data_IF_215087221980
#
_entry.id   IF_215087221980
#
_cell.length_a   1.000
_cell.length_b   1.000
_cell.length_c   1.000
_cell.angle_alpha   90.00
_cell.angle_beta   90.00
_cell.angle_gamma   90.00
#
_symmetry.space_group_name_H-M   'P 1'
#
loop_
_entity.id
_entity.type
_entity.pdbx_description
1 polymer ?
#
# COMPACT_ATOMS: atom_id res chain seq x y z
N UNK A 1 17.65 -5.49 -26.17
CA UNK A 1 17.44 -4.44 -24.90
C UNK A 1 17.20 -5.36 -23.93
N UNK A 2 17.60 -5.41 -22.51
CA UNK A 2 17.72 -6.17 -21.73
C UNK A 2 16.52 -5.33 -20.74
N UNK A 3 15.39 -6.01 -20.85
CA UNK A 3 13.89 -5.74 -20.29
C UNK A 3 14.19 -5.69 -18.66
N UNK A 4 13.98 -4.48 -18.18
CA UNK A 4 14.02 -5.01 -16.35
C UNK A 4 12.59 -5.42 -16.05
N UNK A 5 12.83 -6.75 -15.49
CA UNK A 5 11.64 -7.48 -14.52
C UNK A 5 11.51 -7.53 -13.25
N UNK A 6 10.54 -7.14 -13.09
CA UNK A 6 10.12 -7.03 -11.48
C UNK A 6 9.24 -8.62 -10.70
N UNK A 7 10.73 -9.11 -10.21
CA UNK A 7 10.85 -10.18 -9.59
C UNK A 7 9.76 -10.64 -8.45
N UNK A 8 10.00 -9.63 -7.29
CA UNK A 8 9.01 -10.16 -6.15
C UNK A 8 9.06 -8.47 -5.66
N UNK A 9 8.01 -8.34 -4.42
CA UNK A 9 7.98 -7.30 -3.97
C UNK A 9 9.06 -7.46 -2.42
N UNK A 10 10.27 -6.52 -2.38
CA UNK A 10 11.13 -6.76 -1.51
C UNK A 10 10.40 -6.03 0.48
N UNK A 11 9.32 -4.91 -0.67
CA UNK A 11 8.81 -3.99 0.69
C UNK A 11 7.82 -3.29 0.41
N UNK A 12 7.77 -2.05 1.00
CA UNK A 12 7.06 -0.99 1.21
C UNK A 12 7.96 0.00 1.85
N UNK A 13 8.38 1.24 0.76
CA UNK A 13 8.57 2.45 1.86
C UNK A 13 7.82 3.69 1.72
N UNK A 14 7.17 4.04 3.32
CA UNK A 14 6.56 5.44 3.62
C UNK A 14 7.47 6.52 3.73
N UNK A 15 6.73 7.98 3.80
CA UNK A 15 7.32 8.80 3.91
C UNK A 15 6.88 9.78 5.16
N UNK A 16 7.91 10.25 6.17
CA UNK A 16 7.44 11.00 7.32
C UNK A 16 8.15 12.29 7.79
N UNK A 17 7.36 13.26 7.94
CA UNK A 17 7.89 14.24 8.48
C UNK A 17 8.53 14.04 9.75
N UNK A 18 7.93 13.15 10.42
CA UNK A 18 8.22 12.83 12.16
C UNK A 18 8.52 11.41 12.13
N UNK A 19 9.97 10.95 11.93
CA UNK A 19 9.83 9.87 12.31
C UNK A 19 9.73 8.40 13.07
N UNK A 20 10.01 9.33 14.88
CA UNK A 20 9.57 8.87 15.95
C UNK A 20 8.30 8.65 16.09
N UNK A 21 7.71 9.44 15.65
CA UNK A 21 5.53 9.50 15.71
C UNK A 21 5.28 8.92 14.92
N UNK A 22 5.73 8.38 13.63
CA UNK A 22 5.10 7.75 12.92
C UNK A 22 5.94 5.79 13.41
N UNK A 23 6.64 5.83 13.89
CA UNK A 23 7.73 4.32 14.05
C UNK A 23 6.65 3.94 14.93
N UNK A 24 6.15 5.04 16.48
CA UNK A 24 5.79 4.50 17.18
C UNK A 24 4.40 3.61 17.18
N UNK A 25 3.80 4.67 15.74
CA UNK A 25 2.18 4.14 15.98
C UNK A 25 2.34 2.69 15.24
N UNK A 26 3.48 2.42 14.49
CA UNK A 26 3.19 1.17 13.56
C UNK A 26 3.87 -0.05 14.95
N UNK A 27 4.41 0.34 15.76
CA UNK A 27 5.16 -0.49 16.21
C UNK A 27 3.57 -1.10 17.89
N UNK A 28 3.07 0.28 17.75
CA UNK A 28 2.46 0.60 19.70
C UNK A 28 1.11 -0.49 19.19
N UNK A 29 0.61 0.33 17.74
CA UNK A 29 -0.97 0.32 17.75
C UNK A 29 -1.15 -0.87 16.30
N UNK A 30 0.02 -0.86 15.55
CA UNK A 30 -0.78 -1.96 14.41
C UNK A 30 0.62 -3.42 14.89
N UNK A 31 1.59 -3.32 15.99
CA UNK A 31 2.40 -4.43 16.65
C UNK A 31 3.41 -4.85 15.28
N UNK A 32 4.17 -4.15 14.64
CA UNK A 32 5.17 -4.19 13.57
C UNK A 32 6.35 -4.36 14.69
N UNK A 33 7.15 -5.30 14.18
CA UNK A 33 8.74 -5.19 14.85
C UNK A 33 9.63 -4.06 14.14
N UNK A 34 10.16 -3.50 15.51
CA UNK A 34 11.42 -2.79 14.72
C UNK A 34 12.88 -3.55 14.47
N UNK A 35 13.32 -3.60 13.74
CA UNK A 35 14.52 -4.00 13.04
C UNK A 35 16.13 -3.00 13.90
N UNK A 36 16.30 -2.73 14.71
CA UNK A 36 17.07 -2.02 14.95
C UNK A 36 16.82 -0.75 15.15
N UNK A 37 17.96 -0.01 15.20
CA UNK A 37 17.68 1.91 15.19
C UNK A 37 17.82 2.24 14.02
N UNK A 38 16.77 3.44 13.67
CA UNK A 38 17.04 3.98 12.67
C UNK A 38 18.20 4.44 11.53
N UNK A 39 18.63 4.26 10.61
CA UNK A 39 19.85 4.01 9.79
C UNK A 39 20.04 5.35 8.73
N UNK A 40 21.14 5.78 8.64
CA UNK A 40 21.04 6.84 7.17
C UNK A 40 21.06 5.83 6.28
N UNK A 41 19.96 6.62 5.28
CA UNK A 41 19.75 6.30 3.74
C UNK A 41 21.17 6.40 2.90
N UNK A 42 21.78 5.53 2.43
CA UNK A 42 23.16 5.66 1.91
C UNK A 42 22.81 6.65 0.23
N UNK A 43 23.89 6.64 0.22
CA UNK A 43 24.00 8.26 -1.20
C UNK A 43 23.37 7.68 -2.30
N UNK A 44 24.14 6.47 -2.66
CA UNK A 44 23.63 5.87 -4.41
C UNK A 44 21.66 5.76 -3.79
N UNK A 45 21.44 5.31 -2.92
CA UNK A 45 20.16 5.60 -2.93
C UNK A 45 19.17 7.29 -2.85
N UNK A 46 19.48 8.12 -2.02
CA UNK A 46 19.08 9.39 -1.72
C UNK A 46 19.47 9.49 -3.38
N UNK A 47 20.70 9.62 -4.33
CA UNK A 47 20.32 9.96 -5.67
C UNK A 47 19.74 9.42 -6.70
N UNK A 48 19.12 8.09 -6.23
CA UNK A 48 18.20 7.45 -6.71
C UNK A 48 17.12 8.10 -7.26
N UNK A 49 16.70 8.32 -6.10
CA UNK A 49 15.30 9.32 -5.30
C UNK A 49 15.53 10.56 -6.13
N UNK A 50 17.01 10.72 -6.55
CA UNK A 50 16.87 12.15 -6.91
C UNK A 50 16.49 13.64 -5.65
N UNK A 51 17.03 13.12 -4.52
CA UNK A 51 17.08 13.71 -3.72
C UNK A 51 18.49 14.29 -3.09
N UNK A 52 18.55 15.17 -2.26
CA UNK A 52 20.13 15.85 -1.84
C UNK A 52 19.82 16.03 -0.28
N UNK A 53 20.83 15.67 0.18
CA UNK A 53 21.22 15.97 1.83
C UNK A 53 21.38 14.49 2.58
N UNK A 54 20.61 14.61 3.60
CA UNK A 54 20.74 13.31 4.72
C UNK A 54 19.01 12.94 4.68
N UNK A 55 19.06 11.53 4.74
CA UNK A 55 17.90 10.91 5.04
C UNK A 55 18.09 9.66 5.78
N UNK A 56 17.16 9.32 6.63
CA UNK A 56 17.26 8.19 7.58
C UNK A 56 15.82 7.33 7.42
N UNK A 57 16.31 5.76 7.55
CA UNK A 57 15.28 4.69 7.39
C UNK A 57 15.20 4.46 8.57
N UNK A 58 13.62 3.88 9.18
CA UNK A 58 13.61 2.73 10.40
C UNK A 58 12.95 1.44 9.50
N UNK A 59 13.72 0.55 9.59
CA UNK A 59 13.29 -1.01 9.12
C UNK A 59 11.81 -1.51 10.09
N UNK A 60 11.20 -2.00 9.68
CA UNK A 60 9.65 -1.89 10.73
C UNK A 60 9.71 -3.65 9.92
N UNK A 61 8.95 -4.67 10.29
CA UNK A 61 8.31 -5.73 9.39
C UNK A 61 6.66 -6.49 10.20
N UNK A 62 5.78 -7.03 9.31
CA UNK A 62 4.57 -7.76 10.06
C UNK A 62 4.47 -8.80 8.75
N UNK A 63 4.54 -9.86 10.14
CA UNK A 63 5.14 -11.28 9.37
C UNK A 63 6.69 -11.52 8.40
N UNK A 64 6.69 -11.30 7.01
CA UNK A 64 7.49 -11.98 6.66
C UNK A 64 7.78 -10.53 5.68
N UNK A 65 6.93 -9.36 6.04
CA UNK A 65 6.87 -8.49 4.87
C UNK A 65 7.55 -6.96 5.58
N UNK A 66 8.12 -6.86 4.90
CA UNK A 66 9.08 -5.55 5.54
C UNK A 66 8.51 -3.96 4.98
N UNK A 67 8.45 -3.20 5.84
CA UNK A 67 8.29 -1.59 5.60
C UNK A 67 9.01 -1.04 6.18
N UNK A 68 9.86 0.02 5.22
CA UNK A 68 10.74 1.12 5.62
C UNK A 68 9.48 2.26 5.93
N UNK A 69 9.67 3.03 6.93
CA UNK A 69 9.76 4.23 7.20
C UNK A 69 10.86 5.10 7.11
N UNK A 70 10.89 6.45 6.06
CA UNK A 70 12.00 6.72 5.62
C UNK A 70 11.65 8.71 5.89
N UNK A 71 12.59 9.21 6.76
CA UNK A 71 12.47 10.61 7.06
C UNK A 71 13.55 11.51 5.88
N UNK A 72 13.45 12.80 5.21
CA UNK A 72 14.56 13.16 4.43
C UNK A 72 14.77 14.47 5.06
N UNK A 73 16.26 15.03 5.43
CA UNK A 73 16.11 16.52 6.18
C UNK A 73 15.88 17.89 5.01
N UNK A 74 15.81 17.31 4.20
CA UNK A 74 14.20 18.15 2.89
C UNK A 74 12.96 17.51 3.04
N UNK A 75 12.09 18.40 3.77
CA UNK A 75 10.87 17.96 3.90
C UNK A 75 10.71 17.82 2.86
N UNK A 76 9.19 17.13 2.03
CA UNK A 76 8.39 17.06 1.04
C UNK A 76 7.20 17.79 1.07
N UNK A 77 6.05 17.78 0.76
CA UNK A 77 4.36 18.29 1.11
C UNK A 77 4.28 17.10 1.96
N UNK A 78 3.40 17.40 2.49
CA UNK A 78 2.57 16.94 3.36
C UNK A 78 1.17 16.06 2.47
N UNK A 79 0.83 14.70 3.31
CA UNK A 79 -0.43 14.27 2.70
C UNK A 79 -1.83 14.66 1.76
N UNK A 80 -1.86 15.01 0.51
CA UNK A 80 -3.09 15.80 0.51
C UNK A 80 -4.43 15.84 1.10
N UNK A 81 -4.80 16.76 1.78
CA UNK A 81 -6.18 16.46 2.76
C UNK A 81 -7.45 16.67 2.13
N UNK A 82 -7.46 16.82 0.89
CA UNK A 82 -8.36 16.75 0.22
C UNK A 82 -9.00 15.44 -0.56
N UNK A 83 -7.51 14.68 -0.23
CA UNK A 83 -7.09 12.98 -0.83
C UNK A 83 -9.05 12.08 -0.67
N UNK A 84 -9.19 11.43 -1.37
CA UNK A 84 -10.37 10.44 -1.05
C UNK A 84 -9.71 9.08 -2.59
N UNK A 85 -10.37 7.44 -2.10
CA UNK A 85 -10.01 6.60 -2.58
C UNK A 85 -9.91 6.72 -4.51
N UNK A 86 -10.81 7.59 -4.94
CA UNK A 86 -10.42 7.50 -6.37
C UNK A 86 -9.17 9.12 -6.67
N UNK A 87 -8.83 9.44 -5.89
CA UNK A 87 -7.33 10.58 -6.31
C UNK A 87 -6.53 9.58 -6.58
N UNK A 88 -5.95 10.23 -8.05
CA UNK A 88 -4.79 8.85 -8.50
C UNK A 88 -3.59 9.09 -7.98
N UNK A 89 -3.25 9.70 -7.02
CA UNK A 89 -2.09 9.95 -5.99
C UNK A 89 -2.27 8.96 -4.69
N UNK A 90 -3.71 8.09 -4.42
CA UNK A 90 -4.05 7.00 -3.55
C UNK A 90 -3.58 5.81 -3.62
N UNK A 91 -2.52 5.67 -2.66
CA UNK A 91 -1.88 4.15 -2.25
C UNK A 91 -2.42 3.38 -1.07
N UNK A 92 -2.70 2.36 -1.30
CA UNK A 92 -2.99 1.74 0.42
C UNK A 92 -2.31 0.77 0.45
N UNK A 93 -2.15 0.27 1.63
CA UNK A 93 -1.07 -1.11 2.19
C UNK A 93 -2.35 -2.12 2.92
N UNK A 94 -2.86 -3.22 2.43
CA UNK A 94 -3.87 -3.91 3.18
C UNK A 94 -2.96 -4.80 4.06
N UNK A 95 -3.41 -5.00 5.21
CA UNK A 95 -2.76 -5.96 6.31
C UNK A 95 -4.19 -6.74 6.34
N UNK A 96 -3.37 -8.38 6.16
CA UNK A 96 -3.96 -9.22 6.44
C UNK A 96 -4.01 -9.71 7.87
N UNK A 97 -5.89 -9.37 8.47
CA UNK A 97 -6.35 -9.98 9.88
C UNK A 97 -6.88 -11.21 9.98
N UNK A 98 -6.81 -12.19 10.83
CA UNK A 98 -7.30 -13.35 11.14
C UNK A 98 -8.70 -13.16 11.93
N UNK A 99 -8.56 -11.78 12.63
CA UNK A 99 -10.13 -11.22 13.35
C UNK A 99 -10.59 -9.69 13.07
N UNK A 100 -11.13 -9.94 12.38
CA UNK A 100 -11.65 -7.97 12.07
C UNK A 100 -12.09 -7.48 13.57
N UNK A 101 -12.72 -7.86 14.23
CA UNK A 101 -13.27 -7.32 15.73
C UNK A 101 -12.47 -6.96 16.44
N UNK A 102 -11.67 -7.99 16.37
CA UNK A 102 -10.15 -7.14 17.70
C UNK A 102 -9.36 -6.82 16.86
N UNK A 103 -8.97 -6.83 15.58
CA UNK A 103 -8.00 -5.52 14.66
C UNK A 103 -8.77 -4.52 14.77
N UNK A 104 -9.63 -4.29 14.28
CA UNK A 104 -10.82 -2.96 14.40
C UNK A 104 -10.85 -2.21 15.48
N UNK A 105 -11.07 -3.25 16.66
CA UNK A 105 -11.46 -2.65 18.56
C UNK A 105 -10.10 -2.01 18.76
N UNK A 106 -8.84 -2.62 18.23
CA UNK A 106 -7.54 -1.87 18.38
C UNK A 106 -7.32 -0.63 17.89
N UNK A 107 -7.81 -0.01 16.72
CA UNK A 107 -7.41 1.14 15.91
C UNK A 107 -8.28 2.27 16.64
N UNK A 108 -8.39 2.25 17.92
CA UNK A 108 -8.77 3.78 18.60
C UNK A 108 -8.07 5.21 17.91
N UNK A 109 -8.87 6.08 17.88
CA UNK A 109 -8.20 7.14 17.44
C UNK A 109 -7.88 7.65 15.84
N UNK A 110 -7.32 6.90 15.03
CA UNK A 110 -7.50 6.52 13.90
C UNK A 110 -8.28 7.32 13.12
N UNK A 111 -8.16 8.17 11.85
CA UNK A 111 -9.06 8.78 11.11
C UNK A 111 -9.64 7.83 9.97
N UNK A 112 -10.81 7.58 10.30
CA UNK A 112 -11.46 5.99 8.78
C UNK A 112 -11.49 6.80 7.85
N UNK A 113 -11.55 6.00 6.51
CA UNK A 113 -11.71 6.19 5.43
C UNK A 113 -13.47 5.57 5.23
N UNK A 114 -13.49 4.19 5.66
CA UNK A 114 -14.78 3.73 5.67
C UNK A 114 -15.64 3.91 6.55
N UNK A 115 -16.87 4.67 6.18
CA UNK A 115 -17.97 4.67 7.01
C UNK A 115 -18.40 3.33 7.47
N UNK A 116 -19.33 3.47 8.94
CA UNK A 116 -19.45 2.64 9.96
C UNK A 116 -19.09 1.48 9.98
N UNK A 117 -17.29 1.45 10.39
CA UNK A 117 -17.09 0.86 10.61
C UNK A 117 -16.46 -0.70 9.30
N UNK A 118 -15.89 -2.21 9.58
CA UNK A 118 -15.87 -2.84 8.44
C UNK A 118 -16.57 -3.24 7.60
N UNK A 119 -16.32 -3.18 6.35
CA UNK A 119 -17.48 -3.86 5.67
C UNK A 119 -17.51 -5.17 5.18
N UNK A 120 -18.14 -5.94 5.05
CA UNK A 120 -18.12 -7.40 3.97
C UNK A 120 -18.62 -7.08 2.59
N UNK A 121 -17.43 -7.42 1.70
CA UNK A 121 -17.92 -7.16 0.38
C UNK A 121 -18.80 -8.13 -0.27
N UNK A 122 -19.20 -8.20 -1.30
CA UNK A 122 -20.40 -9.04 -1.90
C UNK A 122 -19.41 -10.36 -2.54
N UNK A 123 -19.68 -11.69 -2.94
CA UNK A 123 -18.90 -12.93 -3.16
C UNK A 123 -18.33 -12.34 -4.44
N UNK A 124 -18.61 -11.72 -4.94
CA UNK A 124 -18.37 -11.11 -6.45
C UNK A 124 -17.01 -10.52 -6.45
N UNK A 125 -16.79 -9.86 -5.31
CA UNK A 125 -15.49 -8.73 -4.85
C UNK A 125 -14.81 -9.77 -3.87
N UNK A 126 -14.54 -11.30 -4.03
CA UNK A 126 -14.06 -12.02 -3.06
C UNK A 126 -14.55 -12.26 -1.96
N UNK A 127 -15.57 -11.83 -1.33
CA UNK A 127 -16.82 -12.10 0.06
C UNK A 127 -15.53 -11.40 1.08
N UNK A 128 -14.34 -10.56 0.92
CA UNK A 128 -13.81 -10.00 2.16
C UNK A 128 -14.50 -9.38 3.41
N UNK A 129 -14.22 -9.10 4.46
CA UNK A 129 -14.07 -8.27 4.96
C UNK A 129 -13.30 -7.23 5.05
N UNK A 130 -13.62 -5.97 5.36
CA UNK A 130 -12.42 -4.74 4.69
C UNK A 130 -12.86 -3.66 5.35
N UNK A 131 -11.84 -3.19 5.63
CA UNK A 131 -11.58 -1.64 6.70
C UNK A 131 -10.78 -0.43 6.31
N UNK A 132 -10.73 0.78 5.72
CA UNK A 132 -9.77 1.51 5.61
C UNK A 132 -10.17 2.62 6.48
N UNK A 133 -8.66 3.36 6.81
CA UNK A 133 -8.45 4.17 7.68
C UNK A 133 -7.08 4.57 6.90
N UNK A 134 -6.84 5.82 7.82
CA UNK A 134 -5.12 6.82 7.75
C UNK A 134 -4.45 6.30 9.14
N UNK A 135 -3.17 6.33 8.41
CA UNK A 135 -2.15 6.82 9.83
C UNK A 135 -2.00 7.91 10.01
N UNK A 136 -1.18 8.15 11.33
CA UNK A 136 -1.06 9.90 11.62
C UNK A 136 -0.43 10.57 10.38
N UNK A 137 0.35 10.25 9.51
CA UNK A 137 0.36 10.69 8.09
C UNK A 137 -0.39 11.49 7.33
N UNK A 138 -1.62 10.46 7.56
CA UNK A 138 -2.15 10.55 6.60
C UNK A 138 -2.33 9.65 5.58
N UNK A 139 -0.94 8.28 5.96
CA UNK A 139 -1.02 7.30 4.61
C UNK A 139 -1.71 6.57 4.26
N UNK A 140 -2.85 6.03 3.58
CA UNK A 140 -4.02 4.97 3.50
C UNK A 140 -3.82 3.50 3.77
N UNK A 141 -4.37 2.73 4.33
CA UNK A 141 -4.16 1.31 5.46
C UNK A 141 -5.59 0.58 5.23
N UNK A 142 -5.39 -0.58 4.67
CA UNK A 142 -6.58 -1.32 4.78
C UNK A 142 -6.35 -3.03 5.98
N UNK A 143 -7.62 -2.74 6.52
CA UNK A 143 -7.76 -4.29 7.10
C UNK A 143 -8.32 -5.10 6.32
N UNK A 144 -7.89 -6.58 5.74
CA UNK A 144 -8.16 -7.03 4.92
C UNK A 144 -8.79 -8.49 5.80
N UNK A 145 -9.95 -9.28 5.68
CA UNK A 145 -10.08 -10.69 6.34
C UNK A 145 -10.52 -11.63 5.35
N UNK A 146 -9.83 -12.28 5.16
CA UNK A 146 -10.62 -13.63 4.22
C UNK A 146 -11.69 -14.47 4.69
N UNK A 147 -12.72 -14.89 3.99
CA UNK A 147 -14.02 -15.29 4.60
C UNK A 147 -13.49 -16.98 4.99
N UNK A 148 -13.66 -17.42 5.52
CA UNK A 148 -13.61 -18.85 6.04
C UNK A 148 -13.72 -19.71 5.00
N UNK A 149 -12.43 -20.36 4.61
CA UNK A 149 -12.26 -21.39 3.61
C UNK A 149 -11.60 -21.02 2.40
N UNK A 150 -11.63 -19.60 2.00
CA UNK A 150 -11.50 -19.30 1.00
C UNK A 150 -9.62 -17.85 1.24
N UNK A 151 -9.25 -18.36 2.38
CA UNK A 151 -7.88 -17.80 2.86
C UNK A 151 -6.83 -18.22 2.04
N UNK A 152 -6.37 -17.36 1.22
CA UNK A 152 -5.14 -17.89 0.47
C UNK A 152 -3.55 -18.86 1.51
N UNK A 153 -3.55 -20.17 0.66
CA UNK A 153 -2.37 -20.80 1.56
C UNK A 153 -1.19 -20.11 2.20
N UNK A 154 -0.79 -18.98 1.81
CA UNK A 154 0.01 -18.20 2.51
C UNK A 154 0.03 -17.57 3.54
N UNK A 155 -1.37 -17.53 4.13
CA UNK A 155 -2.21 -17.09 5.07
C UNK A 155 -2.41 -17.90 5.85
N UNK A 156 -2.79 -19.02 5.75
CA UNK A 156 -3.67 -19.82 5.98
C UNK A 156 -3.44 -20.87 7.47
N UNK A 157 -1.48 -20.90 7.36
CA UNK A 157 -0.84 -21.27 8.02
C UNK A 157 -0.37 -20.78 9.18
N UNK A 158 -0.27 -18.99 8.77
CA UNK A 158 0.20 -18.47 9.91
C UNK A 158 -0.12 -17.76 10.97
N UNK A 159 0.62 -17.81 12.14
CA UNK A 159 0.30 -17.41 13.53
C UNK A 159 0.39 -15.45 13.70
N UNK A 160 -0.65 -15.36 14.22
CA UNK A 160 -0.15 -14.05 14.83
C UNK A 160 0.29 -13.85 15.71
N UNK A 161 1.89 -13.16 15.64
CA UNK A 161 2.90 -13.15 16.76
C UNK A 161 1.97 -12.00 17.62
N UNK A 162 1.96 -12.15 19.22
CA UNK A 162 1.44 -11.33 20.11
C UNK A 162 1.74 -9.76 19.37
N UNK A 163 0.84 -9.38 20.27
CA UNK A 163 0.57 -7.69 20.09
C UNK A 163 0.40 -7.26 18.28
N UNK A 164 0.99 -8.28 17.32
CA UNK A 164 0.78 -8.02 15.60
C UNK A 164 -1.02 -7.65 15.46
N UNK A 165 -1.07 -6.92 14.81
CA UNK A 165 -2.52 -6.43 14.37
C UNK A 165 -3.51 -7.61 13.34
N UNK A 166 -1.87 -8.55 12.59
CA UNK A 166 -2.41 -8.75 11.75
C UNK A 166 -1.51 -10.17 11.21
N UNK A 167 -1.08 -10.61 9.66
CA UNK A 167 -0.67 -11.68 9.40
C UNK A 167 0.76 -11.18 8.98
N UNK A 168 0.25 -10.06 8.20
CA UNK A 168 1.65 -9.65 7.35
C UNK A 168 0.73 -8.45 6.00
N UNK A 169 1.28 -8.06 5.02
CA UNK A 169 0.82 -7.36 3.91
C UNK A 169 0.32 -8.13 2.55
N UNK A 170 -0.41 -7.86 2.39
CA UNK A 170 -1.57 -9.11 1.28
C UNK A 170 -0.78 -8.01 -0.12
N UNK A 171 -1.23 -6.59 -0.53
CA UNK A 171 -1.32 -6.29 -1.25
C UNK A 171 -0.59 -4.58 -1.18
N UNK A 172 -0.25 -4.36 -2.23
CA UNK A 172 -0.19 -2.48 -2.19
C UNK A 172 -1.50 -2.33 -3.46
N UNK A 173 -2.43 -1.30 -2.91
CA UNK A 173 -3.57 -1.12 -3.89
C UNK A 173 -3.42 0.81 -4.56
N UNK A 174 -3.20 0.79 -5.62
CA UNK A 174 -3.18 2.00 -6.19
C UNK A 174 -4.27 2.77 -7.44
N UNK A 175 -4.38 3.58 -7.07
CA UNK A 175 -5.55 4.07 -7.98
C UNK A 175 -5.29 4.96 -9.73
N UNK A 176 -5.91 4.50 -10.31
CA UNK A 176 -5.09 4.82 -11.76
C UNK A 176 -6.41 5.32 -12.43
N UNK A 177 -5.80 6.15 -13.63
CA UNK A 177 -6.79 6.82 -14.56
C UNK A 177 -7.57 5.63 -15.14
N UNK A 178 -6.36 4.67 -15.97
CA UNK A 178 -6.62 3.74 -16.59
C UNK A 178 -6.27 2.22 -16.54
N UNK A 179 -6.74 0.90 -15.72
CA UNK A 179 -6.75 -0.10 -15.53
C UNK A 179 -6.17 -1.10 -16.72
N UNK A 180 -6.28 -0.44 -18.06
CA UNK A 180 -5.57 -1.35 -19.02
C UNK A 180 -4.32 -0.67 -19.37
N UNK A 181 -4.16 0.51 -19.72
CA UNK A 181 -2.81 1.13 -20.01
C UNK A 181 -1.83 1.13 -18.54
N UNK A 182 -1.74 0.69 -17.44
CA UNK A 182 -1.62 0.67 -16.18
C UNK A 182 -1.27 -0.85 -15.97
N UNK A 183 -1.79 -1.49 -15.94
CA UNK A 183 -1.72 -3.93 -16.39
C UNK A 183 -1.42 -3.43 -17.95
N UNK A 184 -0.75 -2.99 -18.78
CA UNK A 184 0.07 -3.19 -19.84
C UNK A 184 1.54 -2.36 -19.54
N UNK A 185 1.04 -1.51 -19.00
CA UNK A 185 2.65 -1.19 -18.49
C UNK A 185 3.49 -1.87 -17.37
N UNK A 186 2.55 -2.34 -16.16
CA UNK A 186 3.09 -3.39 -15.55
C UNK A 186 3.62 -4.93 -15.94
N UNK A 187 2.66 -5.25 -17.05
CA UNK A 187 2.90 -6.64 -17.94
C UNK A 187 4.50 -6.49 -18.45
N UNK A 188 4.81 -5.16 -19.34
CA UNK A 188 6.14 -5.27 -19.75
C UNK A 188 6.81 -5.28 -18.95
N UNK A 189 7.15 -5.08 -17.04
CA UNK A 189 7.56 -5.18 -16.49
C UNK A 189 7.62 -6.50 -15.77
N UNK A 190 7.16 -7.22 -16.18
CA UNK A 190 6.74 -8.75 -15.98
C UNK A 190 6.13 -9.19 -14.88
N UNK A 191 4.99 -8.34 -14.55
CA UNK A 191 3.90 -8.62 -13.83
C UNK A 191 2.71 -9.80 -14.51
N UNK A 192 1.80 -10.49 -14.02
CA UNK A 192 1.12 -10.95 -14.95
C UNK A 192 -0.09 -10.61 -14.19
N UNK A 193 -1.44 -10.06 -14.75
CA UNK A 193 -2.74 -9.74 -14.39
C UNK A 193 -3.17 -10.91 -13.82
N UNK A 194 -3.72 -10.73 -12.87
CA UNK A 194 -4.62 -11.79 -11.90
C UNK A 194 -6.77 -11.51 -12.53
N UNK A 195 -7.29 -12.17 -12.20
CA UNK A 195 -8.60 -12.13 -12.41
C UNK A 195 -9.47 -10.48 -11.93
N UNK A 196 -9.88 -9.86 -12.69
CA UNK A 196 -10.18 -8.69 -12.66
C UNK A 196 -11.68 -8.63 -11.97
N UNK A 197 -12.18 -7.64 -10.64
CA UNK A 197 -13.13 -7.56 -10.46
C UNK A 197 -13.93 -6.16 -10.65
N UNK A 198 -15.17 -6.02 -10.42
CA UNK A 198 -16.07 -4.77 -10.74
C UNK A 198 -16.65 -4.96 -9.30
N UNK A 199 -16.29 -4.07 -8.41
CA UNK A 199 -16.87 -3.64 -7.18
C UNK A 199 -17.65 -2.47 -7.11
N UNK A 200 -18.74 -2.32 -6.33
CA UNK A 200 -19.97 -1.87 -6.60
C UNK A 200 -20.57 -1.48 -5.00
N UNK A 201 -21.74 -0.70 -5.27
CA UNK A 201 -22.97 -1.08 -4.43
C UNK A 201 -22.62 -0.35 -2.82
N UNK A 202 -23.56 -0.65 -2.31
CA UNK A 202 -23.20 0.02 -0.71
C UNK A 202 -22.37 -0.55 0.57
N UNK A 203 -21.96 -1.19 0.03
CA UNK A 203 -20.87 -2.10 1.02
C UNK A 203 -19.13 -1.07 0.31
N UNK A 204 -19.27 -1.11 -0.71
CA UNK A 204 -17.79 -0.57 -1.56
C UNK A 204 -17.69 0.84 -0.94
N UNK A 205 -18.90 2.01 -1.33
CA UNK A 205 -19.35 3.11 -1.14
C UNK A 205 -18.91 3.53 -0.06
N UNK A 206 -19.36 2.67 1.49
CA UNK A 206 -19.05 2.94 2.30
C UNK A 206 -17.45 2.17 2.64
N UNK A 207 -16.93 1.44 2.44
CA UNK A 207 -15.79 0.78 2.72
C UNK A 207 -14.62 2.00 1.56
N UNK A 208 -14.41 3.00 1.20
CA UNK A 208 -13.98 3.56 -0.03
C UNK A 208 -14.32 5.08 0.85
N UNK A 209 -15.71 5.17 1.32
CA UNK A 209 -15.96 6.80 1.57
C UNK A 209 -16.47 7.73 0.99
N UNK A 210 -16.87 7.07 -0.07
CA UNK A 210 -17.74 7.97 -1.50
C UNK A 210 -18.81 7.27 -2.28
N UNK A 211 -19.74 7.86 -2.28
CA UNK A 211 -21.07 7.93 -2.73
C UNK A 211 -20.90 7.16 -4.57
N UNK A 212 -21.91 6.63 -4.84
CA UNK A 212 -21.87 5.81 -6.01
C UNK A 212 -20.77 5.16 -6.57
N UNK A 213 -19.74 4.12 -5.93
CA UNK A 213 -18.67 3.78 -6.52
C UNK A 213 -19.16 2.95 -7.22
N UNK A 214 -18.27 2.99 -8.51
CA UNK A 214 -17.76 1.51 -9.47
C UNK A 214 -16.44 1.77 -9.82
N UNK A 215 -15.66 0.74 -9.06
CA UNK A 215 -14.47 0.72 -9.42
C UNK A 215 -13.89 -0.77 -10.33
N UNK A 216 -13.07 -1.06 -10.71
CA UNK A 216 -12.19 -1.78 -11.49
C UNK A 216 -11.22 -2.03 -10.78
N UNK A 217 -11.15 -3.41 -10.28
CA UNK A 217 -9.94 -3.74 -9.24
C UNK A 217 -9.33 -5.07 -10.37
N UNK A 218 -8.04 -4.70 -10.34
CA UNK A 218 -6.98 -5.38 -11.42
C UNK A 218 -5.62 -6.34 -10.87
N UNK A 219 -5.39 -6.95 -10.48
CA UNK A 219 -4.43 -7.80 -9.23
C UNK A 219 -3.35 -7.86 -10.73
N UNK A 220 -2.27 -7.92 -9.74
CA UNK A 220 -0.92 -7.41 -10.81
C UNK A 220 0.04 -8.44 -9.79
N UNK A 221 0.37 -9.22 -10.60
CA UNK A 221 1.24 -10.13 -9.43
C UNK A 221 2.43 -10.45 -9.87
N UNK A 222 3.70 -10.25 -8.96
CA UNK A 222 5.04 -10.60 -9.56
C UNK A 222 4.79 -12.55 -9.54
N UNK A 223 6.34 -12.64 -9.87
CA UNK A 223 6.78 -14.46 -9.66
C UNK A 223 6.72 -14.87 -8.51
N UNK A 224 6.68 -14.08 -7.47
CA UNK A 224 7.05 -14.20 -6.19
C UNK A 224 5.89 -14.58 -5.63
N UNK A 225 4.45 -14.31 -6.30
CA UNK A 225 3.11 -14.56 -5.44
C UNK A 225 2.81 -13.05 -4.88
N UNK A 226 2.70 -13.42 -3.52
CA UNK A 226 2.32 -12.21 -2.42
C UNK A 226 4.09 -11.62 -1.65
N UNK A 227 3.98 -9.98 -1.24
CA UNK A 227 2.75 -9.15 -1.78
C UNK A 227 2.24 -8.92 -3.17
N UNK A 228 1.34 -8.44 -3.86
CA UNK A 228 1.17 -8.01 -5.05
C UNK A 228 1.15 -6.62 -5.16
N UNK A 229 0.56 -6.09 -6.49
CA UNK A 229 -0.06 -4.65 -6.39
C UNK A 229 -1.69 -4.87 -6.41
N UNK A 230 -2.42 -3.97 -6.48
CA UNK A 230 -3.42 -3.96 -7.13
C UNK A 230 -4.03 -2.64 -7.83
N UNK A 231 -4.39 -2.98 -9.41
CA UNK A 231 -4.75 -1.62 -10.06
C UNK A 231 -6.47 -1.06 -9.51
N UNK A 232 -6.58 0.06 -9.03
CA UNK A 232 -8.04 0.51 -8.98
C UNK A 232 -8.29 1.54 -9.87
N UNK A 233 -9.30 0.96 -10.66
CA UNK A 233 -9.97 2.00 -11.70
C UNK A 233 -11.19 2.68 -11.43
N UNK A 234 -11.77 4.09 -11.05
CA UNK A 234 -12.48 3.94 -10.59
C UNK A 234 -12.97 4.82 -11.37
N UNK A 235 -14.73 4.02 -11.88
CA UNK A 235 -15.21 4.48 -12.99
C UNK A 235 -15.97 6.06 -12.77
N UNK A 236 -16.80 5.76 -11.15
CA UNK A 236 -17.35 6.66 -10.29
C UNK A 236 -16.98 6.75 -9.22
N UNK A 237 -16.61 8.03 -8.15
CA UNK A 237 -16.55 9.08 -9.42
C UNK A 237 -14.97 9.12 -9.94
N UNK A 238 -15.05 9.60 -10.79
CA UNK A 238 -13.32 9.14 -11.56
C UNK A 238 -12.61 10.05 -10.78
N UNK A 239 -11.27 9.24 -10.85
CA UNK A 239 -9.90 9.79 -10.07
C UNK A 239 -9.38 11.27 -10.88
N UNK A 240 -8.91 12.11 -9.84
CA UNK A 240 -8.85 13.29 -10.21
C UNK A 240 -7.15 13.18 -9.97
N UNK A 241 -6.26 13.98 -10.91
CA UNK A 241 -4.95 13.88 -10.82
C UNK A 241 -4.60 14.77 -10.37
N UNK A 242 -3.83 14.51 -9.44
CA UNK A 242 -2.65 15.33 -8.42
C UNK A 242 -1.79 15.87 -8.94
N UNK A 243 -0.74 16.70 -8.50
CA UNK A 243 0.99 17.36 -8.51
C UNK A 243 1.71 15.73 -8.78
N UNK A 244 2.48 16.19 -9.76
CA UNK A 244 3.17 14.82 -9.90
C UNK A 244 4.54 14.48 -8.51
N UNK A 245 4.63 13.33 -7.86
CA UNK A 245 5.42 13.39 -6.67
C UNK A 245 6.59 13.56 -6.66
N UNK A 246 7.04 13.87 -5.45
CA UNK A 246 8.53 13.47 -5.56
C UNK A 246 8.63 12.45 -4.56
N UNK A 247 9.94 11.81 -4.41
CA UNK A 247 10.41 10.53 -3.81
C UNK A 247 10.45 11.01 -1.99
N UNK A 248 10.19 12.30 -1.78
CA UNK A 248 10.26 13.06 -0.33
C UNK A 248 9.32 13.69 -0.03
N UNK A 249 7.58 13.25 -0.97
CA UNK A 249 6.41 13.85 -0.33
C UNK A 249 6.16 12.31 0.38
N UNK A 250 5.16 13.06 1.60
CA UNK A 250 4.74 12.17 2.13
C UNK A 250 3.72 11.30 1.35
N UNK A 251 2.70 11.51 0.19
CA UNK A 251 1.95 10.91 -0.73
C UNK A 251 2.84 9.87 -1.65
N UNK A 252 3.79 10.13 -1.30
CA UNK A 252 4.99 8.92 -2.12
C UNK A 252 5.38 7.99 -1.41
N UNK A 253 4.35 6.79 -1.38
CA UNK A 253 4.52 5.41 -0.82
C UNK A 253 5.12 4.74 -2.38
N UNK A 254 6.65 4.33 -1.74
CA UNK A 254 7.04 3.36 -2.90
C UNK A 254 6.71 1.88 -2.74
N UNK A 255 6.33 1.37 -3.54
CA UNK A 255 6.61 0.08 -3.57
C UNK A 255 8.11 -0.53 -4.24
N UNK A 256 9.15 -0.87 -3.03
CA UNK A 256 10.20 -1.63 -3.71
C UNK A 256 10.24 -3.09 -3.76
N UNK A 257 10.88 -3.34 -4.96
CA UNK A 257 10.82 -4.47 -5.72
C UNK A 257 12.80 -4.91 -5.77
N UNK A 258 12.43 -6.52 -6.07
CA UNK A 258 13.56 -6.77 -6.52
C UNK A 258 13.52 -6.83 -8.05
N UNK A 259 14.69 -6.50 -8.54
CA UNK A 259 15.10 -6.68 -10.09
C UNK A 259 16.47 -6.70 -10.77
N UNK A 260 16.52 -6.46 -11.45
CA UNK A 260 18.42 -6.55 -12.31
C UNK A 260 18.82 -4.96 -11.57
N UNK A 261 18.43 -3.89 -12.18
CA UNK A 261 19.17 -2.84 -12.54
C UNK A 261 18.34 -1.69 -11.17
N UNK A 262 18.66 -1.25 -10.19
CA UNK A 262 18.30 -0.23 -9.21
C UNK A 262 17.99 0.81 -9.98
N UNK A 263 16.53 1.06 -9.78
CA UNK A 263 16.46 2.53 -10.68
C UNK A 263 14.94 2.84 -9.60
N UNK A 264 14.57 4.48 -10.30
CA UNK A 264 13.24 4.70 -9.77
C UNK A 264 12.14 4.84 -10.96
N UNK A 265 11.37 4.16 -10.88
CA UNK A 265 10.22 4.45 -12.55
C UNK A 265 8.94 5.07 -11.66
N UNK A 266 7.94 5.79 -12.34
CA UNK A 266 6.51 6.32 -12.46
C UNK A 266 6.15 5.69 -13.17
N UNK A 267 5.08 4.98 -12.59
CA UNK A 267 4.25 4.66 -13.58
C UNK A 267 2.98 5.87 -14.17
N UNK A 268 2.63 4.83 -14.94
CA UNK A 268 1.20 6.50 -15.98
C UNK A 268 0.69 7.42 -15.00
N UNK A 269 0.31 7.02 -13.78
CA UNK A 269 0.30 8.16 -13.10
C UNK A 269 0.69 8.58 -12.10
N UNK A 270 1.80 8.23 -11.85
CA UNK A 270 3.38 8.70 -11.33
C UNK A 270 3.31 8.24 -9.86
N UNK A 271 2.64 6.94 -9.68
CA UNK A 271 3.16 6.35 -8.52
C UNK A 271 4.86 5.45 -8.52
N UNK A 272 4.95 5.77 -7.82
CA UNK A 272 6.97 5.15 -7.34
C UNK A 272 6.93 3.77 -7.59
N UNK A 273 7.39 2.91 -7.81
CA UNK A 273 8.14 1.99 -8.23
C UNK A 273 9.65 2.13 -7.84
N UNK A 274 10.43 1.38 -6.98
CA UNK A 274 11.43 1.75 -6.68
C UNK A 274 11.97 -0.26 -7.11
N UNK A 275 13.16 -0.17 -7.66
CA UNK A 275 14.08 -1.34 -7.89
C UNK A 275 15.25 -1.50 -7.11
N UNK A 276 15.57 -2.59 -6.80
CA UNK A 276 16.59 -2.67 -5.97
C UNK A 276 17.43 -4.19 -6.68
N UNK A 277 18.51 -4.10 -6.66
CA UNK A 277 18.95 -5.51 -6.77
C UNK A 277 19.25 -6.63 -5.67
#
# INVERSE_FOLDING_TARGET
MNEQRLQSIAGFALVTADLPRLVRFYQDVLGFAAHGAATPIDNGEMALLGLSGAGRRQVLSLGDQTLWIDHFGQAGRAYPAESDAASLWFQHLALVVDDMQDAHARLNGVAPISHGGPQRLPSSSGGVQAFKFRDPDGHPLELLQFPPGRTPDVWRHRDRLDRQIGLGIDHSAISVADPEASAAFYRALGLSAGDRTLNDGPAQQRLDGLADVEVAVVPMKPAGGTPHLELLGYRTPRGQAGPALRANDVAATRIVWRGRDAQLIGDPDGHLQQVQT
#
